data_IF_651249443518
#
_entry.id   IF_651249443518
#
_cell.length_a   1.000
_cell.length_b   1.000
_cell.length_c   1.000
_cell.angle_alpha   90.00
_cell.angle_beta   90.00
_cell.angle_gamma   90.00
#
_symmetry.space_group_name_H-M   'P 1'
#
loop_
_entity.id
_entity.type
_entity.pdbx_description
1 polymer ?
#
# COMPACT_ATOMS: atom_id res chain seq x y z
N UNK A 1 23.91 9.74 20.74
CA UNK A 1 23.31 9.17 19.50
C UNK A 1 21.55 9.15 20.19
N UNK A 2 20.74 9.73 19.67
CA UNK A 2 19.53 9.48 19.93
C UNK A 2 19.02 8.22 20.02
N UNK A 3 18.30 7.85 20.92
CA UNK A 3 17.64 6.64 21.45
C UNK A 3 16.56 5.86 20.52
N UNK A 4 16.78 4.21 20.36
CA UNK A 4 15.13 4.26 19.40
C UNK A 4 14.34 5.02 19.70
N UNK A 5 13.68 5.27 20.93
CA UNK A 5 12.84 5.76 21.43
C UNK A 5 12.64 7.42 20.92
N UNK A 6 13.35 7.97 21.24
CA UNK A 6 13.42 9.56 20.41
C UNK A 6 13.05 9.39 18.83
N UNK A 7 13.70 8.50 18.20
CA UNK A 7 13.44 8.49 16.82
C UNK A 7 12.38 7.98 16.81
N UNK A 8 11.40 7.02 17.11
CA UNK A 8 9.87 6.66 17.33
C UNK A 8 8.77 8.06 17.80
N UNK A 9 9.65 8.97 18.66
CA UNK A 9 8.67 9.84 19.08
C UNK A 9 9.08 10.71 17.79
N UNK A 10 9.97 11.47 17.17
CA UNK A 10 10.48 12.29 16.06
C UNK A 10 9.27 12.00 15.08
N UNK A 11 9.32 10.81 14.63
CA UNK A 11 8.26 9.92 13.28
C UNK A 11 6.91 10.29 13.76
N UNK A 12 6.51 9.90 15.15
CA UNK A 12 4.98 10.15 15.15
C UNK A 12 4.82 11.66 15.41
N UNK A 13 5.51 12.39 15.44
CA UNK A 13 5.51 13.91 15.66
C UNK A 13 5.47 14.24 14.39
N UNK A 14 6.47 13.55 13.22
CA UNK A 14 6.12 13.95 11.78
C UNK A 14 5.11 13.55 11.35
N UNK A 15 4.45 12.34 11.84
CA UNK A 15 3.04 11.80 11.46
C UNK A 15 1.78 12.78 11.33
N UNK A 16 2.02 13.34 12.31
CA UNK A 16 0.90 14.27 13.11
C UNK A 16 1.16 15.54 12.50
N UNK A 17 1.99 16.11 12.19
CA UNK A 17 2.19 17.42 11.69
C UNK A 17 2.26 17.43 10.10
N UNK A 18 2.42 16.35 9.66
CA UNK A 18 2.01 15.89 8.13
C UNK A 18 0.64 15.65 8.07
N UNK A 19 -0.45 14.84 8.60
CA UNK A 19 -1.84 14.85 8.52
C UNK A 19 -2.71 16.35 8.92
N UNK A 20 -2.11 16.99 9.68
CA UNK A 20 -2.50 18.52 10.30
C UNK A 20 -2.46 19.23 9.53
N UNK A 21 -1.36 19.56 8.20
CA UNK A 21 -1.52 20.06 7.26
C UNK A 21 -1.86 19.52 6.53
N UNK A 22 -2.68 18.30 6.00
CA UNK A 22 -3.34 17.62 5.52
C UNK A 22 -4.84 17.85 5.35
N UNK A 23 -5.58 17.86 6.50
CA UNK A 23 -6.67 18.43 6.83
C UNK A 23 -7.48 18.97 6.01
N UNK A 24 -7.34 20.23 5.08
CA UNK A 24 -8.13 20.98 4.29
C UNK A 24 -8.24 20.19 3.63
N UNK A 25 -7.69 19.23 2.58
CA UNK A 25 -7.71 18.37 1.41
C UNK A 25 -8.42 16.81 1.66
N UNK A 26 -9.00 16.56 2.87
CA UNK A 26 -9.26 15.17 3.60
C UNK A 26 -10.51 14.93 2.62
N UNK A 27 -11.36 15.91 2.08
CA UNK A 27 -13.05 15.51 1.86
C UNK A 27 -12.25 16.19 0.20
N UNK A 28 -11.72 15.75 -0.53
CA UNK A 28 -11.46 16.66 -1.80
C UNK A 28 -11.50 15.19 -2.98
N UNK A 29 -12.44 15.43 -3.66
CA UNK A 29 -13.20 13.90 -4.21
C UNK A 29 -12.13 13.75 -5.40
N UNK A 30 -11.22 14.11 -6.03
CA UNK A 30 -10.31 13.40 -6.63
C UNK A 30 -9.32 13.13 -6.13
N UNK A 31 -8.85 13.15 -4.83
CA UNK A 31 -8.18 11.71 -4.19
C UNK A 31 -8.90 10.69 -4.01
N UNK A 32 -10.50 10.99 -3.46
CA UNK A 32 -11.62 9.75 -3.38
C UNK A 32 -11.18 8.97 -4.90
N UNK A 33 -11.43 9.30 -5.16
CA UNK A 33 -11.34 8.84 -7.15
C UNK A 33 -9.96 7.97 -7.20
N UNK A 34 -9.07 8.43 -7.00
CA UNK A 34 -7.48 7.58 -6.94
C UNK A 34 -7.34 6.73 -5.87
N UNK A 35 -7.90 6.91 -4.92
CA UNK A 35 -7.99 6.04 -3.94
C UNK A 35 -9.01 4.73 -4.42
N UNK A 36 -10.19 4.92 -4.43
CA UNK A 36 -10.96 3.75 -5.11
C UNK A 36 -10.68 3.12 -5.76
N UNK A 37 -9.26 3.34 -6.95
CA UNK A 37 -8.49 2.62 -8.16
C UNK A 37 -7.57 1.78 -7.41
N UNK A 38 -6.88 2.34 -6.16
CA UNK A 38 -6.20 1.85 -5.35
C UNK A 38 -7.16 0.51 -4.19
N UNK A 39 -8.06 0.04 -4.26
CA UNK A 39 -8.54 -0.47 -3.66
C UNK A 39 -8.49 -2.01 -3.98
N UNK A 40 -8.90 -2.91 -3.34
CA UNK A 40 -8.34 -4.45 -3.57
C UNK A 40 -9.27 -4.65 -4.74
N UNK A 41 -10.36 -4.87 -4.57
CA UNK A 41 -11.16 -5.10 -6.14
C UNK A 41 -11.08 -4.40 -7.63
N UNK A 42 -10.85 -3.04 -7.50
CA UNK A 42 -10.06 -2.12 -8.52
C UNK A 42 -9.14 -2.91 -9.12
N UNK A 43 -7.54 -3.23 -7.74
CA UNK A 43 -6.19 -3.30 -8.53
C UNK A 43 -6.41 -5.14 -8.98
N UNK A 44 -7.42 -5.83 -8.57
CA UNK A 44 -7.75 -7.54 -9.26
C UNK A 44 -8.17 -6.87 -10.25
N UNK A 45 -9.08 -6.43 -10.80
CA UNK A 45 -9.66 -5.81 -12.24
C UNK A 45 -8.32 -5.54 -12.86
N UNK A 46 -7.73 -4.54 -12.59
CA UNK A 46 -6.53 -4.21 -13.57
C UNK A 46 -5.33 -5.17 -13.97
N UNK A 47 -5.32 -6.35 -12.39
CA UNK A 47 -4.28 -7.27 -12.29
C UNK A 47 -4.94 -8.20 -14.04
N UNK A 48 -5.98 -8.86 -13.95
CA UNK A 48 -6.72 -9.71 -14.89
C UNK A 48 -6.57 -8.59 -16.09
N UNK A 49 -7.60 -7.60 -16.02
CA UNK A 49 -7.04 -6.70 -17.69
C UNK A 49 -5.80 -6.86 -18.20
N UNK A 50 -5.20 -6.81 -17.63
CA UNK A 50 -3.07 -6.89 -17.90
C UNK A 50 -2.97 -8.42 -18.72
N UNK A 51 -3.60 -9.24 -17.89
CA UNK A 51 -3.53 -10.60 -18.54
C UNK A 51 -4.95 -10.70 -19.86
N UNK A 52 -5.68 -10.28 -19.63
CA UNK A 52 -6.63 -10.17 -20.98
C UNK A 52 -6.23 -9.21 -22.23
N UNK A 53 -5.41 -8.20 -22.14
CA UNK A 53 -4.86 -7.55 -22.71
C UNK A 53 -3.40 -8.38 -23.69
N UNK A 54 -3.02 -8.96 -22.95
CA UNK A 54 -1.25 -9.62 -23.29
C UNK A 54 -2.05 -10.91 -23.99
N UNK A 55 -3.24 -11.56 -24.10
CA UNK A 55 -3.55 -12.58 -24.47
C UNK A 55 -4.41 -11.83 -25.99
N UNK A 56 -4.95 -11.01 -26.06
CA UNK A 56 -5.81 -10.00 -27.02
C UNK A 56 -4.51 -9.76 -28.13
N UNK A 57 -3.68 -9.44 -27.54
CA UNK A 57 -1.82 -8.67 -28.10
C UNK A 57 -1.02 -9.63 -28.54
N UNK A 58 -1.18 -10.97 -28.20
CA UNK A 58 -0.43 -12.25 -28.09
C UNK A 58 1.05 -11.67 -27.63
N UNK A 59 1.21 -11.05 -26.73
CA UNK A 59 2.21 -10.29 -25.52
C UNK A 59 2.58 -11.43 -24.72
N UNK A 60 3.48 -12.44 -24.90
CA UNK A 60 3.61 -13.26 -23.35
C UNK A 60 4.03 -12.45 -22.44
N UNK A 61 4.94 -11.35 -21.78
CA UNK A 61 5.13 -10.75 -21.48
C UNK A 61 3.91 -9.63 -20.19
N UNK A 62 2.69 -9.47 -21.29
CA UNK A 62 1.80 -8.73 -20.53
C UNK A 62 0.77 -10.16 -19.55
N UNK A 63 0.58 -11.61 -20.35
CA UNK A 63 -0.31 -12.27 -20.03
C UNK A 63 0.87 -12.40 -18.08
N UNK A 64 2.26 -12.36 -18.51
CA UNK A 64 3.18 -13.07 -17.42
C UNK A 64 2.98 -11.59 -16.07
N UNK A 65 2.91 -10.47 -16.74
CA UNK A 65 2.92 -9.37 -15.80
C UNK A 65 1.91 -9.60 -15.09
N UNK A 66 0.24 -9.58 -16.05
CA UNK A 66 -0.80 -9.82 -14.89
C UNK A 66 -0.63 -10.71 -13.82
N UNK A 67 -0.71 -12.03 -14.43
CA UNK A 67 -0.41 -13.18 -13.35
C UNK A 67 0.50 -12.81 -12.16
N UNK A 68 1.66 -12.30 -12.33
CA UNK A 68 2.49 -11.78 -11.47
C UNK A 68 1.84 -10.70 -10.40
N UNK A 69 1.56 -9.40 -10.80
CA UNK A 69 0.71 -8.62 -10.32
C UNK A 69 0.06 -9.18 -9.08
N UNK A 70 -0.72 -10.53 -10.12
CA UNK A 70 -2.22 -10.86 -8.92
C UNK A 70 -1.85 -11.35 -7.76
N UNK A 71 -0.37 -12.46 -8.21
CA UNK A 71 -0.01 -12.98 -6.89
C UNK A 71 0.57 -12.12 -5.92
N UNK A 72 1.92 -11.24 -6.49
CA UNK A 72 1.96 -10.37 -5.61
C UNK A 72 1.39 -9.45 -4.54
N UNK A 73 -0.07 -9.00 -5.36
CA UNK A 73 -1.05 -8.44 -4.38
C UNK A 73 -1.81 -9.30 -3.77
N UNK A 74 -2.02 -10.27 -4.19
CA UNK A 74 -2.87 -11.53 -2.91
C UNK A 74 -1.84 -11.57 -2.08
N UNK A 75 -0.25 -11.99 -2.28
CA UNK A 75 0.43 -11.89 -0.86
C UNK A 75 0.78 -10.61 -0.55
N UNK A 76 0.78 -9.66 -0.65
CA UNK A 76 0.74 -8.27 0.29
C UNK A 76 -0.12 -8.07 0.96
N UNK A 77 -1.94 -8.84 0.19
CA UNK A 77 -2.67 -8.63 1.02
C UNK A 77 -2.97 -9.39 2.30
N UNK A 78 -2.29 -10.56 2.11
CA UNK A 78 -2.16 -11.69 3.42
C UNK A 78 -1.36 -10.87 4.38
N UNK A 79 0.15 -10.30 3.79
CA UNK A 79 0.93 -10.23 4.65
C UNK A 79 0.36 -8.87 5.69
N UNK A 80 -0.05 -8.20 4.63
CA UNK A 80 -0.78 -6.81 5.69
C UNK A 80 -1.44 -6.71 6.67
N UNK A 81 -2.85 -7.93 6.16
CA UNK A 81 -4.23 -8.31 6.91
C UNK A 81 -3.37 -8.98 8.37
N UNK A 82 -2.14 -10.08 7.97
CA UNK A 82 -1.52 -10.69 9.14
C UNK A 82 -0.76 -9.25 10.01
N UNK A 83 -0.38 -8.57 9.64
CA UNK A 83 0.24 -7.13 10.52
C UNK A 83 -0.70 -6.80 11.22
N UNK A 84 -1.90 -5.94 10.02
CA UNK A 84 -3.39 -5.28 10.69
C UNK A 84 -4.07 -6.37 12.15
N UNK A 85 -4.14 -7.50 11.80
CA UNK A 85 -4.56 -8.17 13.22
C UNK A 85 -3.87 -7.89 14.28
N UNK A 86 -2.77 -7.56 14.26
CA UNK A 86 -1.47 -7.44 15.62
C UNK A 86 -1.50 -6.39 15.64
N UNK A 87 -1.56 -5.27 14.89
CA UNK A 87 -1.48 -3.85 15.61
C UNK A 87 -2.75 -3.40 15.55
N UNK A 88 -3.51 -2.41 16.50
CA UNK A 88 -4.25 -0.76 16.62
C UNK A 88 -3.41 -0.09 16.41
N UNK A 89 -4.31 0.81 15.39
CA UNK A 89 -4.01 2.44 15.00
C UNK A 89 -5.21 3.33 14.70
N UNK A 90 -5.48 4.24 15.35
CA UNK A 90 -6.58 4.90 14.93
C UNK A 90 -6.03 5.79 13.57
N UNK A 91 -7.06 6.15 12.96
CA UNK A 91 -6.87 6.58 11.63
C UNK A 91 -6.85 7.85 11.93
N UNK A 92 -6.18 8.58 10.79
CA UNK A 92 -6.37 10.81 11.34
C UNK A 92 -7.28 11.16 10.83
N UNK A 93 -8.24 10.54 9.56
CA UNK A 93 -9.63 10.93 9.62
C UNK A 93 -10.56 10.93 10.69
N UNK A 94 -10.45 9.76 11.58
CA UNK A 94 -11.24 9.58 12.83
C UNK A 94 -10.72 10.48 14.52
N UNK A 95 -10.14 11.26 14.17
CA UNK A 95 -9.34 12.31 15.73
C UNK A 95 -9.85 13.22 16.12
N UNK A 96 -11.68 13.19 16.06
CA UNK A 96 -12.41 14.22 16.35
C UNK A 96 -12.23 13.87 17.72
N UNK A 97 -11.79 12.77 18.07
CA UNK A 97 -11.40 12.89 20.00
C UNK A 97 -10.21 12.67 20.25
N UNK A 98 -9.88 13.69 21.21
CA UNK A 98 -8.51 14.29 21.07
C UNK A 98 -8.14 13.60 22.55
N UNK A 99 -8.63 12.48 22.67
CA UNK A 99 -8.35 11.35 23.58
C UNK A 99 -7.45 10.33 23.29
N UNK A 100 -7.84 9.79 21.78
CA UNK A 100 -6.95 8.77 20.39
C UNK A 100 -5.83 9.02 20.88
N UNK A 101 -4.79 8.59 21.17
CA UNK A 101 -3.24 8.38 20.96
C UNK A 101 -3.05 7.86 19.84
N UNK A 102 -2.53 8.13 18.45
CA UNK A 102 -1.83 7.75 17.39
C UNK A 102 -0.97 6.87 17.31
N UNK A 103 -0.61 6.11 19.05
CA UNK A 103 0.64 5.36 18.47
C UNK A 103 0.36 4.37 18.30
N UNK A 104 0.98 3.53 17.35
CA UNK A 104 0.88 2.03 16.79
C UNK A 104 0.83 0.92 18.28
N UNK A 105 -0.36 0.30 18.52
CA UNK A 105 -0.33 -0.36 19.85
C UNK A 105 -0.64 -1.87 19.39
N UNK A 106 -0.11 -3.01 20.55
CA UNK A 106 -1.01 -4.41 20.39
C UNK A 106 -1.99 -4.55 20.58
N UNK A 107 -2.28 -5.02 19.01
CA UNK A 107 -4.15 -5.14 19.41
C UNK A 107 -4.90 -6.26 18.34
N UNK A 108 -5.97 -6.23 18.52
CA UNK A 108 -6.72 -7.41 17.43
C UNK A 108 -8.00 -6.49 17.03
N UNK A 109 -8.43 -5.37 16.93
CA UNK A 109 -9.36 -4.83 16.87
C UNK A 109 -10.05 -5.14 15.14
N UNK A 110 -10.90 -5.18 14.77
CA UNK A 110 -11.68 -5.26 13.88
C UNK A 110 -12.43 -3.76 13.34
N UNK A 111 -12.42 -3.07 14.22
CA UNK A 111 -12.96 -1.70 13.87
C UNK A 111 -12.08 -1.19 12.81
N UNK A 112 -12.55 -0.80 11.64
CA UNK A 112 -12.08 0.29 10.45
C UNK A 112 -11.48 1.59 10.88
N UNK A 113 -11.60 2.71 11.70
CA UNK A 113 -11.57 3.33 12.70
C UNK A 113 -9.91 3.30 13.14
N UNK A 114 -9.69 2.06 13.55
CA UNK A 114 -8.76 1.60 14.78
C UNK A 114 -7.74 0.73 13.82
N UNK A 115 -7.42 0.40 12.50
CA UNK A 115 -6.73 -0.19 11.73
C UNK A 115 -6.02 0.40 10.72
N UNK A 116 -5.24 1.51 11.20
CA UNK A 116 -4.56 2.15 10.10
C UNK A 116 -3.70 2.11 9.65
N UNK A 117 -2.63 0.75 10.43
CA UNK A 117 -1.56 0.31 10.53
C UNK A 117 -1.42 -1.06 9.53
N UNK A 118 -0.75 -1.86 9.19
CA UNK A 118 -0.35 -0.92 7.26
C UNK A 118 -1.30 -0.42 6.71
N UNK A 119 -1.01 0.46 5.92
CA UNK A 119 -1.83 1.02 4.65
C UNK A 119 -1.98 -0.27 3.50
N UNK A 120 -3.22 -0.66 3.21
CA UNK A 120 -3.70 -1.48 2.27
C UNK A 120 -3.49 -0.93 0.67
N UNK A 121 -3.85 0.28 0.57
CA UNK A 121 -3.74 0.60 -0.83
C UNK A 121 -1.59 0.88 -0.98
N UNK A 122 -1.22 1.43 -0.11
CA UNK A 122 0.01 1.40 -0.48
C UNK A 122 0.61 0.16 -0.75
N UNK A 123 0.31 -1.03 0.10
CA UNK A 123 1.06 -2.49 0.23
C UNK A 123 0.75 -2.67 -1.26
N UNK A 124 -0.62 -3.02 -1.64
CA UNK A 124 -1.46 -3.55 -2.94
C UNK A 124 -0.43 -2.68 -4.32
N UNK A 125 -0.50 -1.25 -3.87
CA UNK A 125 0.27 -0.68 -5.25
C UNK A 125 1.32 -0.72 -5.76
N UNK A 126 2.17 -0.82 -4.32
CA UNK A 126 3.52 -1.26 -4.58
C UNK A 126 3.64 -2.48 -5.20
N UNK A 127 3.56 -3.46 -4.32
CA UNK A 127 3.54 -4.86 -5.07
C UNK A 127 2.70 -4.96 -6.63
N UNK A 128 1.90 -4.54 -7.12
CA UNK A 128 1.40 -4.46 -8.20
C UNK A 128 2.38 -3.74 -9.57
N UNK A 129 2.91 -2.51 -8.82
CA UNK A 129 4.07 -1.87 -9.99
C UNK A 129 4.99 -2.67 -9.98
N UNK A 130 5.51 -3.10 -9.16
CA UNK A 130 6.92 -3.84 -9.21
C UNK A 130 6.77 -5.14 -9.66
N UNK A 131 5.84 -5.68 -10.05
CA UNK A 131 5.41 -6.95 -10.37
C UNK A 131 5.05 -6.40 -12.13
N UNK A 132 5.02 -5.31 -12.26
CA UNK A 132 4.61 -5.46 -13.40
C UNK A 132 6.02 -4.90 -14.44
N UNK A 133 6.65 -3.89 -13.48
CA UNK A 133 7.85 -3.18 -13.82
C UNK A 133 8.97 -4.52 -14.22
N UNK A 134 8.92 -5.17 -13.56
CA UNK A 134 10.04 -6.73 -13.63
C UNK A 134 9.52 -7.44 -14.91
N UNK A 135 8.03 -7.17 -15.47
CA UNK A 135 7.97 -8.52 -16.83
C UNK A 135 8.02 -7.15 -17.83
N UNK A 136 8.15 -5.59 -17.68
CA UNK A 136 7.89 -4.95 -18.76
C UNK A 136 8.77 -3.96 -18.29
N UNK A 137 9.84 -3.47 -18.13
CA UNK A 137 10.39 -2.65 -17.73
C UNK A 137 10.69 -1.39 -18.60
N UNK A 138 10.45 -1.59 -19.85
CA UNK A 138 10.49 -0.11 -20.68
C UNK A 138 9.44 0.72 -19.61
N UNK A 139 7.88 0.30 -18.75
CA UNK A 139 7.41 0.82 -18.70
C UNK A 139 7.26 1.13 -16.93
N UNK A 140 8.80 0.46 -16.42
CA UNK A 140 8.93 0.77 -15.26
C UNK A 140 8.36 1.79 -14.60
N UNK A 141 8.99 3.08 -15.05
CA UNK A 141 9.04 4.59 -14.63
C UNK A 141 7.77 4.78 -14.15
N UNK A 142 6.72 4.49 -15.08
CA UNK A 142 5.41 5.07 -15.07
C UNK A 142 4.30 4.01 -14.36
N UNK A 143 5.06 2.52 -13.77
CA UNK A 143 4.24 1.98 -12.92
C UNK A 143 4.35 2.47 -11.51
N UNK A 144 5.70 2.67 -11.62
CA UNK A 144 6.56 2.90 -9.75
C UNK A 144 5.66 4.52 -9.84
N UNK A 145 5.33 5.08 -10.64
CA UNK A 145 4.84 6.92 -10.41
C UNK A 145 3.11 6.82 -9.99
N UNK A 146 2.44 5.66 -10.94
CA UNK A 146 1.41 5.61 -10.88
C UNK A 146 1.24 4.80 -9.27
N UNK A 147 1.71 3.65 -8.91
CA UNK A 147 1.91 2.84 -7.84
C UNK A 147 1.93 4.18 -6.58
N UNK A 148 3.22 5.44 -6.45
CA UNK A 148 3.40 5.47 -5.58
C UNK A 148 2.11 7.30 -5.44
N UNK A 149 1.55 7.80 -6.71
CA UNK A 149 0.34 8.08 -6.43
C UNK A 149 -0.55 7.86 -5.88
N UNK A 150 -1.06 6.83 -5.84
CA UNK A 150 -2.04 5.83 -5.15
C UNK A 150 -1.68 5.62 -3.79
N UNK A 151 -0.62 5.13 -3.85
CA UNK A 151 0.19 5.13 -2.01
C UNK A 151 -0.15 6.02 -1.07
N UNK A 152 0.50 7.40 -2.07
CA UNK A 152 0.82 9.15 -1.69
C UNK A 152 -0.41 9.80 -1.47
N UNK A 153 -1.49 9.46 -2.13
CA UNK A 153 -2.52 9.87 -1.93
C UNK A 153 -3.82 9.61 -0.79
N UNK A 154 -3.56 8.44 -0.02
CA UNK A 154 -3.96 8.59 1.02
C UNK A 154 -3.02 9.07 2.78
N UNK A 155 -2.55 9.69 2.39
CA UNK A 155 -2.03 11.18 3.43
C UNK A 155 -3.09 12.00 3.70
N UNK A 156 -3.11 13.13 2.02
CA UNK A 156 -4.14 14.40 2.18
C UNK A 156 -5.62 13.63 1.99
N UNK A 157 -5.93 12.73 1.98
CA UNK A 157 -7.31 11.88 2.50
C UNK A 157 -7.54 11.84 4.18
N UNK A 158 -6.59 11.91 4.52
CA UNK A 158 -6.50 12.02 6.22
C UNK A 158 -6.65 10.08 6.42
N UNK A 159 -6.68 8.89 5.37
CA UNK A 159 -6.92 8.15 5.25
C UNK A 159 -5.58 7.21 6.16
N UNK A 160 -4.64 7.56 5.88
CA UNK A 160 -3.06 6.87 7.04
C UNK A 160 -2.35 7.90 7.27
N UNK A 161 -1.68 7.80 7.95
CA UNK A 161 -0.14 8.11 8.55
C UNK A 161 1.02 8.12 7.58
N UNK A 162 1.94 9.03 6.99
CA UNK A 162 3.17 8.51 6.15
C UNK A 162 3.74 7.30 6.55
N UNK A 163 3.73 6.90 8.03
CA UNK A 163 4.41 5.75 8.82
C UNK A 163 3.71 4.23 7.93
N UNK A 164 2.28 4.62 8.23
CA UNK A 164 0.95 3.28 7.61
C UNK A 164 1.62 3.13 6.20
N UNK A 165 1.61 4.38 4.99
CA UNK A 165 2.19 4.50 3.85
C UNK A 165 3.42 3.81 3.70
N UNK A 166 4.54 3.99 4.51
CA UNK A 166 5.64 3.25 4.64
C UNK A 166 5.94 1.47 4.50
N UNK A 167 5.41 1.88 5.66
CA UNK A 167 5.56 0.24 6.08
C UNK A 167 4.16 -0.61 5.06
N UNK A 168 3.58 0.03 4.55
CA UNK A 168 2.71 -0.46 3.06
C UNK A 168 3.25 -0.76 2.14
N UNK A 169 4.15 0.32 1.85
CA UNK A 169 5.05 0.19 0.47
C UNK A 169 6.02 -1.24 0.40
N UNK A 170 6.85 -1.13 2.44
CA UNK A 170 7.50 -2.00 2.08
C UNK A 170 7.03 -3.53 2.20
N UNK A 171 6.21 -3.64 2.81
CA UNK A 171 5.29 -5.10 2.81
C UNK A 171 5.45 -5.40 1.03
N UNK A 172 4.42 -4.52 0.64
CA UNK A 172 3.95 -4.65 -0.86
C UNK A 172 5.47 -5.15 -1.88
N UNK A 173 6.50 -4.16 -1.90
CA UNK A 173 7.99 -4.65 -2.22
C UNK A 173 8.80 -5.73 -2.14
N UNK A 174 8.38 -6.44 -0.14
CA UNK A 174 9.23 -6.93 0.27
C UNK A 174 7.97 -8.55 -0.71
N UNK A 175 6.68 -8.59 0.02
CA UNK A 175 5.89 -9.51 -0.69
C UNK A 175 6.45 -9.94 -2.60
N UNK A 176 6.36 -8.89 -3.40
CA UNK A 176 7.13 -9.12 -4.66
C UNK A 176 8.52 -10.00 -4.91
N UNK A 177 9.07 -9.19 -3.59
CA UNK A 177 10.42 -9.80 -3.77
C UNK A 177 10.59 -11.41 -3.50
N UNK A 178 9.73 -11.84 -2.47
CA UNK A 178 9.43 -13.04 -2.08
C UNK A 178 9.19 -13.71 -3.10
N UNK A 179 7.97 -13.60 -3.70
CA UNK A 179 7.65 -13.90 -4.39
C UNK A 179 8.69 -14.27 -5.70
N UNK A 180 9.24 -13.40 -6.28
CA UNK A 180 10.30 -13.19 -7.32
C UNK A 180 11.40 -14.62 -7.06
N UNK A 181 11.82 -14.48 -5.71
CA UNK A 181 12.97 -15.47 -5.32
C UNK A 181 12.10 -16.91 -4.89
N UNK A 182 11.15 -17.14 -4.73
CA UNK A 182 9.98 -18.53 -5.13
C UNK A 182 10.24 -19.28 -6.19
N UNK A 183 9.63 -18.17 -7.12
CA UNK A 183 9.38 -18.36 -9.05
C UNK A 183 10.70 -19.03 -9.06
N UNK A 184 12.45 -18.60 -8.89
CA UNK A 184 13.53 -18.66 -9.28
C UNK A 184 13.71 -19.91 -8.72
N UNK A 185 13.45 -20.31 -7.63
CA UNK A 185 13.96 -21.81 -6.66
C UNK A 185 12.98 -23.00 -7.70
N UNK A 186 11.78 -22.51 -8.25
CA UNK A 186 10.91 -23.38 -9.07
C UNK A 186 11.88 -23.56 -10.31
N UNK A 187 12.60 -22.97 -11.01
CA UNK A 187 13.16 -22.61 -12.40
C UNK A 187 14.85 -23.86 -12.07
N UNK A 188 15.30 -24.00 -11.27
CA UNK A 188 16.50 -24.95 -11.13
C UNK A 188 15.89 -26.56 -11.24
#
# INVERSE_FOLDING_TARGET
MPTLEDAAEQLLEADAKTVEAAQPYQDNTLLDRLADLGDQPAMRVVCVATVAAGMLARDPRFVRAGMRMLAAHTLATWTKNFVKHRVDRSRPRSEGDPRRDHRPEAGRSTDKEETSFPSGHAAGASAVARAFAREVPEWAPAAYAIGGVLSLAQIPRCAHYPTDVGAGIAIGLASEAALDAGLGLLKR
#
